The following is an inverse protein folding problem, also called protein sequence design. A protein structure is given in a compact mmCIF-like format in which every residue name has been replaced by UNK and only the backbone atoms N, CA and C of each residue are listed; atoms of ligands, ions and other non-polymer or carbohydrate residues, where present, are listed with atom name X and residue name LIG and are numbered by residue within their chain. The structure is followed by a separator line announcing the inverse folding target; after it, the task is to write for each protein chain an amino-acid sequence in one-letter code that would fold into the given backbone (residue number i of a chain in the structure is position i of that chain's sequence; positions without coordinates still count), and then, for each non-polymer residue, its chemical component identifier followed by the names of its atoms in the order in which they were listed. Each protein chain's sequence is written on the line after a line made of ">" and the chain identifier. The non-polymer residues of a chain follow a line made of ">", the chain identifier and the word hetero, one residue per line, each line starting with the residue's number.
data_IF_972489033967
#
_entry.id   IF_972489033967
#
_cell.length_a   1.000
_cell.length_b   1.000
_cell.length_c   1.000
_cell.angle_alpha   90.00
_cell.angle_beta   90.00
_cell.angle_gamma   90.00
#
_symmetry.space_group_name_H-M   'P 1'
#
loop_
_entity.id
_entity.type
_entity.pdbx_description
1 polymer ?
#
# COMPACT_ATOMS: atom_id res chain seq x y z
N UNK A 1 0.77 12.00 19.69
CA UNK A 1 1.21 10.94 20.06
C UNK A 1 0.89 10.15 19.01
N UNK A 2 -0.92 9.57 18.60
CA UNK A 2 -1.62 9.34 17.76
C UNK A 2 -1.32 9.73 16.64
N UNK A 3 -1.25 10.80 16.04
CA UNK A 3 -1.14 11.26 14.89
C UNK A 3 0.52 11.05 14.20
N UNK A 4 1.01 10.83 15.11
CA UNK A 4 2.20 10.63 14.53
C UNK A 4 2.70 9.02 14.43
N UNK A 5 2.35 7.94 15.09
CA UNK A 5 2.07 6.99 15.11
C UNK A 5 1.22 6.59 13.66
N UNK A 6 0.16 7.20 13.15
CA UNK A 6 -0.73 7.35 12.01
C UNK A 6 0.47 7.56 10.85
N UNK A 7 0.77 9.02 10.91
CA UNK A 7 1.59 9.39 10.13
C UNK A 7 3.02 8.11 9.68
N UNK A 8 3.28 7.32 11.03
CA UNK A 8 4.45 6.61 10.68
C UNK A 8 3.95 5.55 9.69
N UNK A 9 2.80 4.90 10.11
CA UNK A 9 2.30 3.70 9.48
C UNK A 9 1.40 3.86 7.98
N UNK A 10 1.10 5.01 7.41
CA UNK A 10 0.76 5.52 6.25
C UNK A 10 1.72 5.81 5.45
N UNK A 11 3.15 6.62 5.96
CA UNK A 11 3.82 6.75 5.22
C UNK A 11 4.85 5.35 4.59
N UNK A 12 4.63 4.43 5.77
CA UNK A 12 5.47 3.10 5.45
C UNK A 12 4.88 2.40 4.82
N UNK A 13 3.28 2.39 4.45
CA UNK A 13 2.24 1.78 3.96
C UNK A 13 2.86 2.25 2.24
N UNK A 14 2.90 4.07 1.88
CA UNK A 14 2.46 4.45 0.80
C UNK A 14 4.09 4.28 -0.18
N UNK A 15 5.01 4.02 0.80
CA UNK A 15 6.35 3.12 0.09
C UNK A 15 6.23 2.00 -0.58
N UNK A 16 5.44 1.17 0.81
CA UNK A 16 5.59 -0.37 0.41
C UNK A 16 4.86 -0.68 -1.11
N UNK A 17 3.81 0.57 -1.20
CA UNK A 17 2.97 0.25 -2.39
C UNK A 17 3.37 0.69 -3.23
N UNK A 18 4.15 1.98 -3.31
CA UNK A 18 5.48 2.57 -4.44
C UNK A 18 5.88 1.45 -5.25
N UNK A 19 6.64 0.51 -4.04
CA UNK A 19 7.75 -0.03 -4.12
C UNK A 19 7.03 -1.39 -5.08
N UNK A 20 5.59 -1.80 -4.77
CA UNK A 20 5.05 -2.67 -5.39
C UNK A 20 4.93 -2.03 -6.70
N UNK A 21 4.48 -1.25 -7.37
CA UNK A 21 4.04 -0.36 -7.93
C UNK A 21 4.73 -0.96 -8.80
N UNK A 22 6.32 -0.06 -8.88
CA UNK A 22 7.33 -0.13 -9.55
C UNK A 22 8.12 -1.07 -9.72
N UNK A 23 7.80 -2.53 -9.01
CA UNK A 23 8.09 -3.52 -9.20
C UNK A 23 7.43 -4.18 -10.28
N UNK A 24 6.03 -4.26 -10.45
CA UNK A 24 4.91 -4.33 -11.39
C UNK A 24 5.50 -3.93 -12.92
N UNK A 25 5.84 -2.66 -12.95
CA UNK A 25 5.88 -1.95 -14.08
C UNK A 25 6.96 -2.17 -14.36
N UNK A 26 8.23 -2.45 -13.51
CA UNK A 26 9.40 -3.45 -14.26
C UNK A 26 9.12 -4.45 -15.00
N UNK A 27 8.35 -5.20 -14.12
CA UNK A 27 8.74 -6.60 -14.37
C UNK A 27 7.51 -6.66 -15.85
N UNK A 28 6.84 -5.71 -15.92
CA UNK A 28 5.57 -5.66 -17.28
C UNK A 28 6.11 -5.29 -18.27
N UNK A 29 7.47 -4.49 -18.26
CA UNK A 29 8.01 -3.79 -19.71
C UNK A 29 9.71 -4.37 -19.58
N UNK A 30 9.82 -5.00 -18.68
CA UNK A 30 11.36 -5.86 -18.86
C UNK A 30 11.27 -7.41 -19.03
N UNK A 31 10.42 -8.22 -19.56
CA UNK A 31 9.87 -9.03 -18.96
C UNK A 31 10.47 -10.25 -20.14
N UNK A 32 10.58 -9.44 -21.09
CA UNK A 32 11.33 -10.05 -22.30
C UNK A 32 13.14 -10.46 -22.31
N UNK A 33 13.47 -9.23 -21.58
CA UNK A 33 15.06 -9.08 -22.05
C UNK A 33 15.64 -10.05 -20.70
N UNK A 34 14.68 -10.77 -19.65
CA UNK A 34 15.30 -11.35 -18.39
C UNK A 34 15.71 -13.08 -18.74
N UNK A 35 16.51 -13.17 -20.21
CA UNK A 35 16.60 -14.45 -20.51
C UNK A 35 17.25 -15.21 -19.21
N UNK A 36 17.82 -15.38 -18.48
CA UNK A 36 18.48 -15.86 -17.21
C UNK A 36 17.54 -16.38 -16.35
N UNK A 37 16.44 -16.00 -16.34
CA UNK A 37 15.30 -16.15 -15.29
C UNK A 37 14.62 -17.32 -15.52
N UNK A 38 13.94 -18.32 -15.03
CA UNK A 38 13.13 -19.17 -15.54
C UNK A 38 12.09 -18.16 -15.25
N UNK A 39 10.45 -18.71 -16.26
CA UNK A 39 9.43 -18.34 -16.39
C UNK A 39 8.90 -18.01 -14.94
N UNK A 40 9.05 -19.46 -14.16
CA UNK A 40 8.33 -19.18 -12.87
C UNK A 40 9.16 -18.12 -11.84
N UNK A 41 10.13 -17.83 -11.70
CA UNK A 41 10.79 -16.88 -11.37
C UNK A 41 9.66 -15.95 -11.74
N UNK A 42 10.10 -15.53 -12.52
CA UNK A 42 9.22 -14.19 -13.24
C UNK A 42 7.83 -14.28 -12.60
N UNK A 43 6.86 -15.35 -12.61
CA UNK A 43 5.70 -15.41 -12.48
C UNK A 43 5.50 -15.15 -11.28
N UNK A 44 6.54 -15.52 -10.09
CA UNK A 44 6.55 -15.38 -9.24
C UNK A 44 6.66 -14.18 -8.46
N UNK A 45 7.53 -13.26 -8.71
CA UNK A 45 7.81 -12.51 -8.63
C UNK A 45 6.77 -11.45 -8.82
N UNK A 46 6.31 -11.43 -9.97
CA UNK A 46 5.00 -10.63 -10.04
C UNK A 46 4.04 -11.01 -9.02
N UNK A 47 3.60 -11.89 -9.09
CA UNK A 47 2.75 -12.32 -7.58
C UNK A 47 3.01 -11.75 -6.69
N UNK A 48 4.38 -12.04 -5.86
CA UNK A 48 4.82 -11.31 -4.83
C UNK A 48 4.54 -9.79 -4.84
N UNK A 49 4.89 -9.06 -5.76
CA UNK A 49 4.81 -7.89 -6.11
C UNK A 49 2.73 -7.49 -5.91
N UNK A 50 2.06 -8.38 -6.34
CA UNK A 50 1.10 -7.60 -6.65
C UNK A 50 0.48 -8.00 -4.79
N UNK A 51 0.70 -9.10 -4.21
CA UNK A 51 0.71 -9.33 -2.81
C UNK A 51 0.79 -8.30 -2.42
N UNK A 52 2.12 -7.75 -2.26
CA UNK A 52 2.18 -6.73 -1.84
C UNK A 52 1.74 -5.41 -1.83
N UNK A 53 1.45 -5.09 -3.29
CA UNK A 53 0.51 -4.06 -3.52
C UNK A 53 -0.77 -4.40 -3.04
N UNK A 54 -1.32 -5.51 -3.01
CA UNK A 54 -3.15 -5.33 -1.86
C UNK A 54 -2.74 -5.55 -0.72
N UNK A 55 -1.82 -5.72 -0.11
CA UNK A 55 -1.99 -5.65 1.29
C UNK A 55 -1.69 -4.28 1.81
N UNK A 56 -0.69 -3.83 1.18
CA UNK A 56 -0.81 -1.98 1.26
C UNK A 56 -1.80 -1.25 1.24
N UNK A 57 -2.57 -1.72 0.04
CA UNK A 57 -3.84 -1.31 -0.49
C UNK A 57 -5.07 -1.08 0.67
N UNK A 58 -5.01 -2.51 0.94
CA UNK A 58 -6.11 -2.96 2.21
C UNK A 58 -5.32 -2.11 3.36
N UNK A 59 -4.20 -2.16 4.00
CA UNK A 59 -4.02 -2.07 5.26
C UNK A 59 -3.96 -0.14 4.99
N UNK A 60 -3.67 0.38 4.21
CA UNK A 60 -4.06 2.13 3.65
C UNK A 60 -5.56 2.59 3.86
N UNK A 61 -6.16 1.18 3.21
CA UNK A 61 -7.75 1.42 3.19
C UNK A 61 -8.22 1.59 4.76
N UNK A 62 -8.32 0.46 5.25
CA UNK A 62 -7.88 0.59 6.96
C UNK A 62 -7.86 1.05 7.61
N UNK A 63 -6.49 1.86 7.60
CA UNK A 63 -6.34 2.84 8.33
C UNK A 63 -6.94 4.31 8.62
N UNK A 64 -6.95 4.15 7.30
CA UNK A 64 -8.17 5.40 6.41
C UNK A 64 -9.68 5.14 7.54
N UNK A 65 -10.08 4.17 7.12
CA UNK A 65 -11.60 3.80 7.65
C UNK A 65 -11.73 3.60 8.91
N UNK A 66 -10.79 2.96 9.80
CA UNK A 66 -11.15 2.90 10.49
C UNK A 66 -10.27 3.46 12.04
N UNK A 67 -9.18 4.39 11.67
CA UNK A 67 -8.19 5.25 12.47
C UNK A 67 -8.55 6.55 12.53
N UNK A 68 -8.16 6.82 10.83
CA UNK A 68 -8.33 8.06 10.62
C UNK A 68 -9.53 8.92 10.91
N UNK A 69 -10.65 8.12 10.11
CA UNK A 69 -11.54 8.41 9.88
C UNK A 69 -12.84 8.57 10.96
N UNK A 70 -12.12 7.62 12.05
CA UNK A 70 -12.90 8.17 13.55
C UNK A 70 -12.40 8.93 14.33
N UNK A 71 -11.18 9.39 13.90
CA UNK A 71 -10.69 10.61 14.90
C UNK A 71 -11.37 11.87 13.92
N UNK A 72 -11.32 12.07 12.54
CA UNK A 72 -11.97 12.84 11.85
C UNK A 72 -13.12 12.98 12.11
N UNK A 73 -14.25 12.16 12.15
CA UNK A 73 -15.79 11.80 12.77
C UNK A 73 -15.90 12.41 14.15
N UNK A 74 -15.14 11.90 14.76
CA UNK A 74 -15.02 12.61 16.06
C UNK A 74 -15.58 14.30 16.16
N UNK A 75 -14.33 14.80 15.67
CA UNK A 75 -13.98 15.77 15.18
C UNK A 75 -15.01 16.83 14.66
N UNK A 76 -15.17 16.20 13.56
CA UNK A 76 -16.49 16.14 12.98
C UNK A 76 -17.78 16.44 13.59
N UNK A 77 -18.03 15.54 14.51
CA UNK A 77 -19.26 15.18 14.84
C UNK A 77 -19.35 16.28 16.25
N UNK A 78 -18.51 16.76 17.06
CA UNK A 78 -18.35 17.96 17.61
C UNK A 78 -18.55 19.20 17.02
N UNK A 79 -18.37 19.65 15.81
CA UNK A 79 -18.87 20.75 14.94
C UNK A 79 -20.19 20.59 14.74
N UNK A 80 -20.31 19.78 14.33
CA UNK A 80 -22.03 19.38 13.82
C UNK A 80 -23.06 19.77 15.20
N UNK A 81 -22.52 19.18 15.97
CA UNK A 81 -23.63 19.32 17.69
C UNK A 81 -23.64 20.53 18.23
N UNK A 82 -22.87 21.50 17.88
CA UNK A 82 -22.48 22.87 18.69
C UNK A 82 -23.89 23.20 18.06
#
# INVERSE_FOLDING_TARGET
>A
MKELLINMLRTQLEAQRSKALLTLHLLAHHSVGIGDHSTGDYYKNADEALTMLAEANDKLETLTKYIETESTKYLTERSLTK
#
